data_IF_240848938023
#
_entry.id   IF_240848938023
#
_cell.length_a   1.000
_cell.length_b   1.000
_cell.length_c   1.000
_cell.angle_alpha   90.00
_cell.angle_beta   90.00
_cell.angle_gamma   90.00
#
_symmetry.space_group_name_H-M   'P 1'
#
loop_
_entity.id
_entity.type
_entity.pdbx_description
1 polymer ?
#
# COMPACT_ATOMS: atom_id res chain seq x y z
N UNK A 1 -34.06 -47.92 -4.75
CA UNK A 1 -33.64 -46.82 -4.79
C UNK A 1 -33.37 -45.51 -3.96
N UNK A 2 -32.86 -44.96 -3.10
CA UNK A 2 -33.47 -44.15 -3.02
C UNK A 2 -31.93 -43.69 -2.09
N UNK A 3 -30.89 -42.24 -2.60
CA UNK A 3 -30.08 -41.82 -2.40
C UNK A 3 -29.98 -41.53 -0.83
N UNK A 4 -28.95 -41.65 0.03
CA UNK A 4 -28.85 -40.80 1.10
C UNK A 4 -27.80 -39.25 0.95
N UNK A 5 -28.52 -38.48 0.62
CA UNK A 5 -27.74 -37.50 0.75
C UNK A 5 -27.23 -36.47 1.71
N UNK A 6 -25.68 -36.83 2.58
CA UNK A 6 -25.16 -36.24 3.82
C UNK A 6 -25.65 -34.39 3.60
N UNK A 7 -26.07 -33.93 4.65
CA UNK A 7 -25.85 -32.37 4.66
C UNK A 7 -24.60 -31.83 4.36
N UNK A 8 -24.35 -31.48 2.99
CA UNK A 8 -22.65 -30.34 2.89
C UNK A 8 -22.65 -29.55 4.30
N UNK A 9 -21.34 -29.99 4.57
CA UNK A 9 -20.66 -29.01 5.57
C UNK A 9 -20.09 -27.81 5.64
N UNK A 10 -20.36 -27.47 4.33
CA UNK A 10 -19.85 -25.84 3.74
C UNK A 10 -20.48 -24.55 4.46
N UNK A 11 -21.71 -24.73 5.02
CA UNK A 11 -22.55 -23.34 5.69
C UNK A 11 -21.92 -22.92 6.97
N UNK A 12 -21.15 -23.68 7.62
CA UNK A 12 -21.42 -23.26 9.20
C UNK A 12 -19.62 -22.46 8.86
N UNK A 13 -19.05 -22.96 8.20
CA UNK A 13 -17.07 -21.66 7.95
C UNK A 13 -17.46 -21.18 7.71
N UNK A 14 -18.45 -20.16 6.52
CA UNK A 14 -18.67 -19.07 6.22
C UNK A 14 -19.27 -18.12 7.47
N UNK A 15 -19.58 -19.09 8.33
CA UNK A 15 -20.24 -17.80 9.70
C UNK A 15 -19.41 -17.45 10.79
N UNK A 16 -18.61 -18.01 10.56
CA UNK A 16 -17.33 -17.90 11.89
C UNK A 16 -15.94 -16.81 11.54
N UNK A 17 -15.72 -16.20 10.27
CA UNK A 17 -14.65 -15.21 9.73
C UNK A 17 -15.40 -14.28 9.72
N UNK A 18 -14.88 -13.88 11.04
CA UNK A 18 -14.57 -12.11 11.05
C UNK A 18 -13.98 -10.98 9.93
N UNK A 19 -14.41 -10.03 10.09
CA UNK A 19 -13.66 -8.64 9.36
C UNK A 19 -12.34 -8.91 8.58
N UNK A 20 -12.02 -9.76 8.02
CA UNK A 20 -10.16 -10.27 7.79
C UNK A 20 -9.62 -9.55 6.23
N UNK A 21 -8.58 -9.00 6.98
CA UNK A 21 -7.76 -8.15 5.92
C UNK A 21 -6.41 -9.29 5.62
N UNK A 22 -6.06 -9.30 5.06
CA UNK A 22 -4.65 -9.90 4.49
C UNK A 22 -3.88 -9.56 3.52
N UNK A 23 -2.80 -9.06 3.40
CA UNK A 23 -1.73 -8.61 2.30
C UNK A 23 -0.49 -10.07 2.27
N UNK A 24 -0.19 -10.02 1.21
CA UNK A 24 1.14 -10.59 0.43
C UNK A 24 1.88 -9.98 -0.39
N UNK A 25 2.97 -9.95 -0.81
CA UNK A 25 4.33 -10.21 -1.79
C UNK A 25 3.64 -10.92 -2.81
N UNK A 26 3.87 -10.52 -3.99
CA UNK A 26 3.39 -11.11 -4.95
C UNK A 26 5.00 -11.65 -5.46
N UNK A 27 4.81 -13.73 -5.17
CA UNK A 27 6.17 -14.17 -5.13
C UNK A 27 6.18 -15.40 -6.68
N UNK A 28 5.33 -15.06 -7.01
CA UNK A 28 4.49 -16.53 -8.09
C UNK A 28 4.17 -15.72 -9.06
N UNK A 29 4.36 -16.23 -10.01
CA UNK A 29 3.50 -16.02 -11.89
C UNK A 29 2.33 -15.83 -11.89
N UNK A 30 1.65 -17.07 -10.81
CA UNK A 30 0.18 -17.17 -10.43
C UNK A 30 -0.49 -15.78 -9.93
N UNK A 31 0.42 -15.29 -8.58
CA UNK A 31 -0.12 -14.24 -8.39
C UNK A 31 -0.13 -12.70 -9.14
N UNK A 32 1.47 -12.83 -9.78
CA UNK A 32 0.81 -11.86 -10.93
C UNK A 32 0.39 -11.29 -11.52
N UNK A 33 -0.21 -12.79 -12.10
CA UNK A 33 -1.73 -12.57 -13.15
C UNK A 33 -2.54 -12.18 -12.28
N UNK A 34 -2.82 -12.58 -11.59
CA UNK A 34 -3.97 -12.48 -10.36
C UNK A 34 -3.70 -11.12 -10.36
N UNK A 35 -2.54 -10.02 -10.01
CA UNK A 35 -2.68 -8.44 -9.49
C UNK A 35 -2.79 -7.93 -11.03
N UNK A 36 -1.83 -8.32 -12.04
CA UNK A 36 -2.19 -7.56 -13.32
C UNK A 36 -3.96 -7.86 -14.13
N UNK A 37 -4.34 -8.77 -13.94
CA UNK A 37 -5.53 -8.83 -14.12
C UNK A 37 -6.47 -7.54 -13.44
N UNK A 38 -6.45 -7.90 -11.82
CA UNK A 38 -7.26 -6.80 -11.07
C UNK A 38 -6.71 -5.82 -11.68
N UNK A 39 -5.49 -5.39 -11.80
CA UNK A 39 -5.01 -3.96 -12.06
C UNK A 39 -5.95 -3.70 -13.83
N UNK A 40 -6.10 -4.52 -14.93
CA UNK A 40 -6.48 -4.67 -15.61
C UNK A 40 -8.08 -4.08 -15.85
N UNK A 41 -8.35 -5.19 -15.13
CA UNK A 41 -10.07 -4.81 -15.31
C UNK A 41 -10.11 -3.29 -14.57
N UNK A 42 -10.16 -2.94 -13.29
CA UNK A 42 -10.31 -1.55 -12.64
C UNK A 42 -9.88 -0.55 -13.64
N UNK A 43 -8.70 -0.52 -14.52
CA UNK A 43 -7.97 0.27 -14.71
C UNK A 43 -9.06 0.46 -16.53
N UNK A 44 -9.57 -0.51 -16.84
CA UNK A 44 -10.51 -0.47 -18.21
C UNK A 44 -12.01 -0.21 -17.90
N UNK A 45 -12.42 -0.31 -16.35
CA UNK A 45 -13.61 0.44 -15.83
C UNK A 45 -13.97 1.95 -16.09
N UNK A 46 -12.50 2.35 -16.01
CA UNK A 46 -12.56 3.66 -15.41
C UNK A 46 -11.46 4.62 -17.09
N UNK A 47 -11.94 3.87 -18.06
CA UNK A 47 -11.27 3.70 -19.52
C UNK A 47 -9.96 4.85 -19.24
N UNK A 48 -8.86 3.76 -18.30
CA UNK A 48 -7.68 4.03 -18.60
C UNK A 48 -6.68 3.67 -19.44
N UNK A 49 -6.93 2.53 -19.94
CA UNK A 49 -6.56 1.46 -20.53
C UNK A 49 -6.80 0.90 -21.59
N UNK A 50 -7.21 0.30 -22.88
CA UNK A 50 -7.48 0.56 -24.04
C UNK A 50 -7.59 -1.16 -23.96
N UNK A 51 -7.92 -2.10 -24.83
CA UNK A 51 -8.57 -3.53 -24.68
C UNK A 51 -7.25 -3.99 -24.85
N UNK A 52 -7.11 -5.07 -23.96
CA UNK A 52 -5.47 -6.19 -24.10
C UNK A 52 -5.78 -7.56 -24.32
N UNK A 53 -5.21 -7.87 -25.45
CA UNK A 53 -5.43 -9.43 -25.79
C UNK A 53 -5.68 -10.29 -24.96
N UNK A 54 -4.84 -10.63 -23.80
CA UNK A 54 -4.17 -11.34 -22.41
C UNK A 54 -4.93 -10.90 -21.21
N UNK A 55 -5.84 -9.61 -21.54
CA UNK A 55 -6.61 -9.01 -20.36
C UNK A 55 -5.91 -8.66 -19.16
N UNK A 56 -4.24 -8.36 -19.27
CA UNK A 56 -3.51 -8.38 -18.05
C UNK A 56 -2.99 -6.65 -18.13
N UNK A 57 -2.67 -6.06 -17.12
CA UNK A 57 -2.20 -4.56 -17.14
C UNK A 57 -0.73 -4.69 -16.45
N UNK A 58 0.29 -4.90 -17.38
CA UNK A 58 1.24 -5.36 -16.33
C UNK A 58 2.66 -4.62 -17.78
N UNK A 59 3.30 -3.68 -17.26
CA UNK A 59 5.04 -3.32 -17.87
C UNK A 59 6.29 -3.57 -17.75
N UNK A 60 7.09 -3.26 -18.09
CA UNK A 60 8.54 -3.71 -17.99
C UNK A 60 9.10 -3.08 -16.24
N UNK A 61 7.89 -2.18 -15.30
CA UNK A 61 8.51 -2.57 -13.68
C UNK A 61 8.27 -3.56 -13.05
N UNK A 62 7.31 -4.08 -13.49
CA UNK A 62 6.61 -5.40 -12.98
C UNK A 62 7.73 -6.02 -12.30
N UNK A 63 8.61 -6.72 -13.33
CA UNK A 63 9.80 -7.53 -12.97
C UNK A 63 11.02 -7.10 -12.55
N UNK A 64 11.01 -5.78 -12.28
CA UNK A 64 12.52 -5.46 -11.60
C UNK A 64 12.45 -4.98 -10.26
N UNK A 65 13.94 -6.30 -9.96
CA UNK A 65 14.27 -6.03 -8.66
C UNK A 65 13.50 -5.07 -7.70
N UNK A 66 14.12 -3.79 -7.95
CA UNK A 66 13.44 -2.80 -7.17
C UNK A 66 11.74 -2.41 -6.59
N UNK A 67 10.97 -3.37 -7.55
CA UNK A 67 9.97 -3.31 -7.43
C UNK A 67 8.92 -4.70 -6.66
N UNK A 68 8.08 -4.13 -6.11
CA UNK A 68 7.23 -5.34 -5.19
C UNK A 68 5.78 -4.80 -5.84
N UNK A 69 4.86 -5.82 -6.38
CA UNK A 69 3.63 -6.20 -6.34
C UNK A 69 2.71 -7.02 -4.84
N UNK A 70 1.80 -5.79 -4.48
CA UNK A 70 1.42 -6.43 -3.02
C UNK A 70 -0.56 -6.84 -3.50
N UNK A 71 -0.76 -7.79 -2.99
CA UNK A 71 -2.00 -8.21 -3.34
C UNK A 71 -2.91 -8.11 -1.89
N UNK A 72 -3.89 -7.81 -1.84
CA UNK A 72 -4.69 -7.42 -0.66
C UNK A 72 -5.72 -8.18 -0.77
N UNK A 73 -6.20 -9.03 -0.26
CA UNK A 73 -7.29 -9.98 0.21
C UNK A 73 -8.78 -9.51 1.21
N UNK A 74 -9.75 -9.80 0.93
CA UNK A 74 -11.35 -9.20 2.29
C UNK A 74 -11.90 -10.93 2.43
N UNK A 75 -11.37 -11.31 3.75
CA UNK A 75 -11.80 -13.01 3.73
C UNK A 75 -11.56 -13.40 2.52
N UNK A 76 -10.10 -13.43 2.12
CA UNK A 76 -9.77 -14.89 1.24
C UNK A 76 -9.99 -14.34 -0.15
N UNK A 77 -10.81 -13.58 -0.52
CA UNK A 77 -10.79 -13.20 -1.94
C UNK A 77 -9.71 -12.08 -1.94
N UNK A 78 -9.14 -11.86 -3.32
CA UNK A 78 -8.80 -10.77 -4.15
C UNK A 78 -9.63 -9.44 -4.24
N UNK A 79 -8.82 -8.46 -3.34
CA UNK A 79 -9.61 -7.41 -3.00
C UNK A 79 -8.68 -6.19 -3.67
N UNK A 80 -7.68 -5.81 -3.55
CA UNK A 80 -6.82 -5.25 -4.06
C UNK A 80 -5.42 -5.02 -4.80
N UNK A 81 -4.86 -4.62 -5.27
CA UNK A 81 -3.35 -4.54 -5.47
C UNK A 81 -2.96 -3.60 -5.63
N UNK A 82 -1.28 -2.96 -5.05
CA UNK A 82 -0.39 -1.58 -5.20
C UNK A 82 0.71 -2.08 -5.38
N UNK A 83 1.50 -1.39 -6.05
CA UNK A 83 2.99 -1.78 -6.65
C UNK A 83 3.33 -0.52 -6.11
N UNK A 84 5.14 -1.14 -5.47
CA UNK A 84 5.47 -0.06 -4.13
C UNK A 84 7.02 -0.37 -5.19
N UNK A 85 7.58 0.60 -5.57
CA UNK A 85 9.38 0.77 -6.12
C UNK A 85 10.38 1.38 -4.68
N UNK A 86 11.26 0.85 -5.04
CA UNK A 86 12.51 1.19 -4.29
C UNK A 86 13.46 2.18 -4.93
N UNK A 87 13.57 3.80 -4.28
CA UNK A 87 14.30 4.13 -4.97
C UNK A 87 15.73 4.32 -4.17
N UNK A 88 17.03 3.77 -4.41
CA UNK A 88 18.31 4.11 -3.43
C UNK A 88 19.43 4.32 -4.68
N UNK A 89 19.39 5.95 -4.70
CA UNK A 89 20.61 6.32 -5.28
C UNK A 89 22.14 5.79 -5.03
N UNK A 90 22.05 4.87 -3.52
CA UNK A 90 22.87 4.76 -2.92
C UNK A 90 23.46 3.61 -2.76
N UNK A 91 22.52 2.88 -3.85
CA UNK A 91 22.49 1.59 -3.78
C UNK A 91 23.59 0.84 -4.93
N UNK A 92 24.66 -0.05 -5.16
CA UNK A 92 25.20 -0.69 -6.12
C UNK A 92 24.89 -1.10 -7.17
N UNK A 93 23.58 -1.37 -7.44
CA UNK A 93 23.01 -1.63 -8.27
C UNK A 93 22.37 -0.84 -9.14
N UNK A 94 22.67 0.00 -10.24
CA UNK A 94 21.80 0.89 -10.88
C UNK A 94 20.26 0.69 -11.03
N UNK A 95 19.73 -0.20 -11.15
CA UNK A 95 18.31 -0.33 -11.01
C UNK A 95 17.10 0.49 -10.33
N UNK A 96 17.87 0.80 -9.23
CA UNK A 96 17.87 1.17 -7.80
C UNK A 96 17.78 2.79 -8.12
N UNK A 97 18.21 2.94 -8.69
CA UNK A 97 18.62 4.63 -9.06
C UNK A 97 17.38 5.05 -10.19
N UNK A 98 16.53 4.60 -9.94
CA UNK A 98 15.27 4.75 -10.65
C UNK A 98 13.84 4.01 -10.46
N UNK A 99 12.67 4.80 -10.41
CA UNK A 99 11.58 4.53 -10.49
C UNK A 99 10.63 5.34 -11.61
N UNK A 100 9.32 4.92 -11.80
CA UNK A 100 8.34 5.40 -12.78
C UNK A 100 8.30 6.58 -13.22
N UNK A 101 8.00 7.21 -11.83
CA UNK A 101 7.82 8.32 -11.76
C UNK A 101 8.45 9.28 -12.19
N UNK A 102 9.64 8.91 -12.26
CA UNK A 102 10.73 9.68 -12.92
C UNK A 102 10.89 9.78 -14.69
N UNK A 103 9.93 9.09 -15.01
CA UNK A 103 9.89 9.46 -16.41
C UNK A 103 9.23 10.82 -17.08
N UNK A 104 8.46 11.54 -15.40
CA UNK A 104 7.93 13.22 -15.55
C UNK A 104 8.57 13.60 -14.64
N UNK A 105 9.18 13.21 -13.67
CA UNK A 105 9.28 14.17 -12.03
C UNK A 105 10.96 14.28 -12.10
N UNK A 106 12.24 13.57 -12.70
CA UNK A 106 13.48 13.02 -12.38
C UNK A 106 13.93 14.23 -11.72
N UNK A 107 13.71 14.92 -12.11
CA UNK A 107 14.39 16.51 -11.48
C UNK A 107 14.08 16.31 -10.13
N UNK A 108 12.90 16.55 -10.14
CA UNK A 108 12.27 16.57 -8.33
C UNK A 108 12.45 15.75 -7.36
N UNK A 109 12.06 14.56 -7.94
CA UNK A 109 12.10 12.83 -7.60
C UNK A 109 13.79 13.21 -6.65
N UNK A 110 14.81 13.60 -7.40
CA UNK A 110 15.99 13.69 -7.22
C UNK A 110 16.38 14.74 -5.93
N UNK A 111 15.53 15.80 -6.34
CA UNK A 111 15.99 16.92 -5.36
C UNK A 111 15.63 16.83 -3.95
N UNK A 112 13.98 16.74 -4.22
CA UNK A 112 13.51 16.43 -2.89
C UNK A 112 13.91 15.30 -1.89
N UNK A 113 14.49 14.35 -2.38
CA UNK A 113 15.17 13.19 -1.97
C UNK A 113 16.45 13.63 -1.29
N UNK A 114 17.08 14.42 -2.33
CA UNK A 114 18.43 14.59 -2.04
C UNK A 114 18.46 15.49 -0.58
N UNK A 115 17.17 16.56 -0.67
CA UNK A 115 17.45 17.56 0.42
C UNK A 115 16.50 16.68 1.39
N UNK A 116 15.95 16.21 1.70
CA UNK A 116 15.10 15.24 2.97
C UNK A 116 15.88 14.31 3.34
N UNK A 117 16.94 13.99 2.74
CA UNK A 117 18.18 12.55 3.41
C UNK A 117 18.65 12.53 4.80
N UNK A 118 18.83 11.59 5.39
CA UNK A 118 19.59 11.99 6.36
C UNK A 118 21.42 12.08 6.50
N UNK A 119 21.83 12.61 7.31
CA UNK A 119 23.12 12.98 7.07
C UNK A 119 23.76 11.78 6.71
N UNK A 120 25.04 12.30 6.19
CA UNK A 120 25.59 10.56 5.43
C UNK A 120 25.07 9.96 4.64
N UNK A 121 24.10 9.83 4.15
CA UNK A 121 23.26 8.74 2.80
C UNK A 121 23.11 9.59 1.94
N UNK A 122 22.58 8.96 0.79
CA UNK A 122 22.41 9.23 -0.50
C UNK A 122 21.11 9.80 -0.67
N UNK A 123 20.21 9.53 0.42
CA UNK A 123 18.51 9.69 0.37
C UNK A 123 17.73 8.43 -0.05
N UNK A 124 16.86 8.32 0.16
CA UNK A 124 16.08 7.28 -0.28
C UNK A 124 14.59 7.49 -0.52
N UNK A 125 13.64 6.40 -1.04
CA UNK A 125 12.26 6.82 -0.76
C UNK A 125 11.98 5.69 -1.66
N UNK A 126 10.51 5.52 -0.87
CA UNK A 126 9.71 4.39 -2.45
C UNK A 126 8.16 5.22 -2.84
N UNK A 127 8.46 4.52 -3.89
CA UNK A 127 7.13 5.13 -4.74
C UNK A 127 6.37 4.18 -4.77
N UNK A 128 5.09 4.54 -4.57
CA UNK A 128 3.82 4.07 -4.61
C UNK A 128 3.07 4.47 -6.19
N UNK A 129 2.43 2.82 -6.83
CA UNK A 129 2.38 2.81 -7.92
C UNK A 129 1.18 1.96 -8.06
N UNK A 130 -0.11 2.17 -9.16
CA UNK A 130 -0.64 0.85 -10.17
C UNK A 130 -1.65 0.44 -8.94
N UNK A 131 -2.36 1.54 -7.86
CA UNK A 131 -3.19 0.68 -7.18
C UNK A 131 -4.27 0.66 -7.88
N UNK A 132 -4.61 -0.83 -7.59
CA UNK A 132 -6.05 -1.45 -8.10
C UNK A 132 -7.10 -1.99 -6.89
N UNK A 133 -8.68 -1.60 -6.96
CA UNK A 133 -9.25 -2.69 -6.16
C UNK A 133 -9.89 -3.38 -7.13
N UNK A 134 -10.71 -4.50 -6.63
CA UNK A 134 -11.54 -5.55 -7.56
C UNK A 134 -13.13 -4.17 -7.09
N UNK A 135 -14.00 -4.69 -8.30
CA UNK A 135 -15.23 -3.75 -7.97
C UNK A 135 -16.00 -4.00 -7.35
N UNK A 136 -16.08 -5.69 -6.34
CA UNK A 136 -16.65 -5.58 -5.11
C UNK A 136 -16.12 -4.75 -3.69
N UNK A 137 -15.10 -5.11 -4.12
CA UNK A 137 -14.32 -3.61 -3.06
C UNK A 137 -14.15 -2.26 -3.68
N UNK A 138 -14.60 -1.49 -4.52
CA UNK A 138 -14.25 -0.55 -5.04
C UNK A 138 -15.00 0.60 -4.23
N UNK A 139 -15.59 0.86 -3.11
CA UNK A 139 -15.89 1.87 -2.16
C UNK A 139 -15.56 1.19 -0.81
N UNK A 140 -14.71 -0.24 -0.70
CA UNK A 140 -14.32 -0.30 0.96
C UNK A 140 -12.89 0.25 1.24
N UNK A 141 -13.12 1.15 2.00
CA UNK A 141 -12.06 1.74 2.53
C UNK A 141 -11.19 1.59 3.26
N UNK A 142 -11.59 0.33 3.88
CA UNK A 142 -10.46 -0.78 4.88
C UNK A 142 -10.02 -1.71 3.66
N UNK A 143 -10.38 -2.22 2.92
CA UNK A 143 -9.15 -2.52 2.18
C UNK A 143 -7.87 -1.05 0.97
N UNK A 144 -8.49 -0.37 0.87
CA UNK A 144 -7.98 0.77 0.33
C UNK A 144 -7.18 1.15 1.17
N UNK A 145 -7.00 1.46 2.46
CA UNK A 145 -6.32 1.52 3.37
C UNK A 145 -5.30 0.41 4.07
N UNK A 146 -5.52 -0.59 3.87
CA UNK A 146 -4.93 -2.16 4.18
C UNK A 146 -3.60 -1.94 3.11
N UNK A 147 -3.93 -1.42 1.80
CA UNK A 147 -3.12 -1.19 0.47
C UNK A 147 -2.48 -0.30 1.02
N UNK A 148 -2.48 0.62 1.40
CA UNK A 148 -1.57 1.83 1.94
C UNK A 148 -0.84 1.01 2.83
N UNK A 149 -1.25 0.59 4.00
CA UNK A 149 -0.19 0.38 5.27
C UNK A 149 0.17 -1.06 4.76
N UNK A 150 0.04 -1.69 4.00
CA UNK A 150 1.30 -3.10 3.60
C UNK A 150 2.62 -2.54 2.67
N UNK A 151 2.27 -1.31 1.90
CA UNK A 151 2.86 -0.83 1.40
C UNK A 151 4.15 0.36 2.23
N UNK A 152 3.51 1.17 3.24
CA UNK A 152 3.90 1.67 4.10
C UNK A 152 5.02 0.39 5.23
N UNK A 153 4.54 -0.48 5.12
CA UNK A 153 5.50 -1.61 5.89
C UNK A 153 6.53 -2.35 4.96
N UNK A 154 6.78 -1.80 3.32
CA UNK A 154 8.00 -2.11 3.06
C UNK A 154 8.65 -0.50 3.00
N UNK A 155 7.93 0.44 3.11
CA UNK A 155 8.73 1.76 3.36
C UNK A 155 9.54 1.58 4.87
N UNK A 156 8.83 1.12 5.73
CA UNK A 156 9.61 0.50 7.19
C UNK A 156 10.81 -0.06 7.10
N UNK A 157 10.42 -1.11 6.43
CA UNK A 157 11.69 -2.33 6.07
C UNK A 157 12.63 -1.77 5.21
N UNK A 158 12.80 -0.99 4.56
CA UNK A 158 13.47 -0.46 3.58
C UNK A 158 14.56 0.87 4.53
N UNK A 159 13.51 1.21 5.32
CA UNK A 159 14.23 2.44 6.42
C UNK A 159 14.21 3.87 5.21
N UNK A 160 13.40 4.12 4.21
CA UNK A 160 13.59 5.26 3.74
C UNK A 160 13.12 6.29 4.36
N UNK A 161 13.89 7.58 3.55
CA UNK A 161 13.65 8.97 3.69
C UNK A 161 12.48 9.50 3.46
N UNK A 162 11.50 8.88 2.13
CA UNK A 162 10.27 9.58 1.52
C UNK A 162 9.31 8.58 1.01
N UNK A 163 8.26 8.80 0.88
CA UNK A 163 7.36 7.82 0.66
C UNK A 163 6.96 9.26 -0.63
N UNK A 164 6.47 8.61 -2.17
CA UNK A 164 6.37 9.70 -3.21
C UNK A 164 5.17 9.05 -3.85
N UNK A 165 4.53 9.74 -4.76
CA UNK A 165 3.26 9.20 -5.42
C UNK A 165 3.26 10.14 -6.47
N UNK A 166 2.76 9.52 -7.85
CA UNK A 166 2.34 10.27 -8.90
C UNK A 166 0.66 10.10 -9.01
N UNK A 167 -0.08 11.10 -7.76
CA UNK A 167 -1.20 10.88 -8.12
C UNK A 167 -2.20 11.97 -8.83
N UNK A 168 -3.23 11.17 -9.22
CA UNK A 168 -4.09 11.98 -10.28
C UNK A 168 -4.95 13.38 -9.40
N UNK A 169 -4.76 14.17 -10.35
CA UNK A 169 -5.50 15.49 -9.20
C UNK A 169 -6.58 15.39 -8.68
N UNK A 170 -7.38 14.31 -8.79
CA UNK A 170 -9.10 14.27 -8.09
C UNK A 170 -8.76 13.55 -6.76
N UNK A 171 -7.07 13.02 -6.98
CA UNK A 171 -6.61 12.05 -5.56
C UNK A 171 -6.34 12.81 -4.40
N UNK A 172 -5.12 14.04 -4.85
CA UNK A 172 -4.06 14.27 -4.34
C UNK A 172 -4.92 15.12 -2.93
N UNK A 173 -6.11 15.84 -2.80
CA UNK A 173 -7.13 16.22 -1.54
C UNK A 173 -6.54 15.35 -0.30
N UNK A 174 -7.18 13.82 -1.03
CA UNK A 174 -6.94 12.64 0.04
C UNK A 174 -5.19 12.43 0.77
N UNK A 175 -4.37 12.12 -0.33
CA UNK A 175 -3.20 12.57 0.19
C UNK A 175 -2.77 13.51 1.17
N UNK A 176 -3.10 14.88 0.80
CA UNK A 176 -2.60 15.74 1.52
C UNK A 176 -3.40 15.46 3.29
N UNK A 177 -4.48 15.07 3.29
CA UNK A 177 -4.97 15.00 4.61
C UNK A 177 -4.33 13.46 5.32
N UNK A 178 -3.66 12.96 4.49
CA UNK A 178 -2.91 11.38 5.22
C UNK A 178 -1.16 12.60 5.39
N UNK A 179 -0.92 13.85 4.95
CA UNK A 179 0.11 14.47 5.60
C UNK A 179 0.79 14.98 4.03
N UNK A 180 1.12 14.25 2.97
CA UNK A 180 1.60 14.27 1.98
C UNK A 180 1.73 15.74 1.39
N UNK A 181 2.59 16.24 1.28
CA UNK A 181 3.07 17.74 0.67
C UNK A 181 2.79 17.62 -1.03
N UNK A 182 2.79 18.97 -1.65
CA UNK A 182 2.35 18.71 -3.23
C UNK A 182 3.85 19.15 -3.30
N UNK A 183 3.98 18.21 -4.61
CA UNK A 183 5.98 18.58 -4.96
C UNK A 183 5.47 18.89 -6.30
N UNK A 184 4.80 19.03 -7.25
CA UNK A 184 4.84 19.67 -8.50
C UNK A 184 3.65 19.21 -9.25
N UNK A 185 2.92 20.32 -9.75
CA UNK A 185 1.37 20.45 -10.73
C UNK A 185 1.54 19.35 -11.63
N UNK A 186 0.32 18.56 -11.81
CA UNK A 186 -0.46 17.36 -12.78
C UNK A 186 0.88 17.54 -14.01
N UNK A 187 1.50 16.35 -14.80
CA UNK A 187 1.67 16.44 -16.01
C UNK A 187 0.87 15.34 -16.41
N UNK A 188 1.24 15.05 -18.35
CA UNK A 188 0.47 13.88 -19.19
C UNK A 188 1.45 12.82 -18.45
N UNK A 189 1.02 11.51 -18.18
CA UNK A 189 1.62 9.96 -17.47
C UNK A 189 1.60 9.24 -19.22
N UNK A 190 2.68 8.76 -19.57
CA UNK A 190 3.25 8.21 -20.17
C UNK A 190 2.06 6.59 -20.44
N UNK A 191 1.32 6.47 -21.49
CA UNK A 191 0.59 5.25 -21.14
C UNK A 191 -0.86 4.83 -20.84
N UNK A 192 -1.32 6.22 -20.01
CA UNK A 192 -2.41 6.93 -19.32
C UNK A 192 -3.01 8.02 -20.01
N UNK A 193 -4.72 8.25 -20.01
CA UNK A 193 -5.53 8.67 -20.07
C UNK A 193 -5.47 10.43 -19.16
N UNK A 194 -4.72 10.21 -18.40
CA UNK A 194 -5.01 11.12 -16.97
C UNK A 194 -3.56 11.90 -16.70
N UNK A 195 -3.68 13.03 -16.13
CA UNK A 195 -2.44 13.50 -15.46
C UNK A 195 -2.03 13.31 -14.29
N UNK A 196 -1.37 13.40 -13.68
CA UNK A 196 -0.93 12.80 -12.26
C UNK A 196 0.29 13.86 -11.75
N UNK A 197 0.11 14.93 -10.72
CA UNK A 197 0.78 15.20 -9.92
C UNK A 197 1.78 14.85 -8.73
N UNK A 198 3.00 14.92 -8.34
CA UNK A 198 4.28 14.50 -7.84
C UNK A 198 3.50 14.92 -6.17
N UNK A 199 3.66 14.10 -5.36
CA UNK A 199 3.27 14.36 -3.79
C UNK A 199 4.39 13.44 -3.07
N UNK A 200 4.92 14.11 -1.85
CA UNK A 200 5.65 13.21 -0.93
C UNK A 200 5.17 13.07 0.47
N UNK A 201 5.89 12.28 1.30
CA UNK A 201 5.16 12.23 2.54
C UNK A 201 6.75 12.07 3.31
N UNK A 202 7.38 12.82 4.29
CA UNK A 202 8.50 12.82 4.95
C UNK A 202 8.93 12.29 6.22
N UNK A 203 9.84 12.02 6.42
CA UNK A 203 9.96 11.44 7.89
C UNK A 203 9.81 12.33 9.08
N UNK A 204 9.91 13.32 8.86
CA UNK A 204 9.14 14.12 9.82
C UNK A 204 8.11 14.61 10.41
N UNK A 205 7.16 14.08 9.05
CA UNK A 205 5.44 13.58 9.16
C UNK A 205 5.50 12.47 9.34
N UNK A 206 6.24 11.68 9.22
CA UNK A 206 5.86 9.93 9.66
C UNK A 206 5.47 10.11 10.72
N UNK A 207 6.03 10.65 12.21
CA UNK A 207 5.57 10.56 13.40
C UNK A 207 4.31 10.85 13.45
N UNK A 208 3.88 12.44 12.85
CA UNK A 208 2.59 12.90 13.20
C UNK A 208 1.50 12.12 12.38
N UNK A 209 1.56 11.41 11.07
CA UNK A 209 1.12 10.41 10.20
C UNK A 209 0.73 9.06 11.71
N UNK A 210 1.62 8.19 11.92
CA UNK A 210 1.39 7.55 13.01
C UNK A 210 0.57 7.39 14.17
N UNK A 211 0.53 8.90 14.22
CA UNK A 211 -0.71 9.62 15.53
C UNK A 211 -1.79 9.60 14.92
N UNK A 212 -1.83 10.22 13.53
CA UNK A 212 -3.25 11.00 12.57
C UNK A 212 -3.95 9.86 11.63
N UNK A 213 -3.28 9.27 11.51
CA UNK A 213 -3.82 7.97 9.83
C UNK A 213 -4.21 6.87 10.07
N UNK A 214 -5.30 6.09 9.77
CA UNK A 214 -5.53 4.88 10.40
C UNK A 214 -4.40 3.80 9.89
N UNK A 215 -4.40 3.76 8.58
CA UNK A 215 -3.15 3.01 8.23
C UNK A 215 -1.99 2.88 8.81
N UNK A 216 -1.63 3.92 9.38
CA UNK A 216 -0.18 4.28 9.41
C UNK A 216 0.37 4.26 11.19
N UNK A 217 -1.23 3.85 12.17
CA UNK A 217 -0.91 4.19 13.28
C UNK A 217 -0.37 2.41 13.49
N UNK A 218 0.30 2.32 14.55
CA UNK A 218 1.24 1.21 15.38
C UNK A 218 2.23 0.23 14.23
N UNK A 219 2.31 0.79 13.35
CA UNK A 219 3.28 0.13 12.45
C UNK A 219 4.18 0.07 12.76
N UNK A 220 5.45 -0.74 13.12
CA UNK A 220 6.82 -1.30 13.65
C UNK A 220 7.63 -2.10 12.47
N UNK A 221 8.47 -1.40 11.92
CA UNK A 221 9.31 -2.78 11.34
C UNK A 221 9.81 -3.81 12.83
N UNK A 222 9.43 -5.07 12.09
CA UNK A 222 9.87 -5.98 13.27
C UNK A 222 8.60 -6.56 13.39
N UNK A 223 7.16 -6.00 13.49
CA UNK A 223 6.07 -6.78 13.98
C UNK A 223 5.82 -7.97 13.25
N UNK A 224 5.18 -8.70 13.48
CA UNK A 224 4.58 -10.11 13.14
C UNK A 224 4.35 -9.96 11.58
N UNK A 225 2.71 -8.74 11.75
CA UNK A 225 3.10 -8.55 10.08
C UNK A 225 3.35 -7.72 8.91
N UNK A 226 4.76 -7.09 10.19
CA UNK A 226 6.04 -6.82 8.97
C UNK A 226 6.57 -7.99 8.39
N UNK A 227 7.01 -8.61 9.67
CA UNK A 227 7.90 -9.95 8.99
C UNK A 227 7.00 -11.42 8.09
N UNK A 228 5.45 -10.92 8.28
CA UNK A 228 5.26 -12.26 7.42
C UNK A 228 4.93 -11.34 6.10
N UNK A 229 4.75 -10.48 6.06
CA UNK A 229 4.92 -9.62 4.87
C UNK A 229 6.12 -9.81 3.76
N UNK A 230 7.20 -9.14 4.88
CA UNK A 230 8.66 -9.50 3.86
C UNK A 230 9.02 -10.56 3.77
N UNK A 231 8.50 -11.77 4.67
CA UNK A 231 8.94 -13.28 4.25
C UNK A 231 7.74 -13.72 2.99
N UNK A 232 7.00 -12.94 2.79
CA UNK A 232 6.16 -12.59 1.20
C UNK A 232 5.04 -14.14 1.63
N UNK A 233 5.04 -14.25 3.51
CA UNK A 233 3.30 -14.72 3.64
C UNK A 233 2.26 -14.19 4.12
N UNK A 234 1.02 -14.65 4.07
CA UNK A 234 0.07 -14.07 3.94
C UNK A 234 -0.07 -13.10 5.32
N UNK A 235 -0.03 -12.05 5.26
CA UNK A 235 -0.12 -10.90 6.22
C UNK A 235 -1.08 -10.27 7.36
N UNK A 236 -1.68 -10.62 8.20
CA UNK A 236 -2.96 -10.03 8.44
C UNK A 236 -2.73 -8.65 8.69
N UNK A 237 -4.11 -7.87 8.38
CA UNK A 237 -3.55 -6.67 8.80
C UNK A 237 -5.27 -5.79 9.61
N UNK A 238 -4.58 -4.89 10.63
CA UNK A 238 -5.67 -4.57 11.20
C UNK A 238 -5.48 -2.74 10.89
N UNK A 239 -6.53 -1.93 10.40
CA UNK A 239 -6.40 -0.58 10.28
C UNK A 239 -7.05 0.12 10.97
N UNK A 240 -8.31 -0.25 11.75
CA UNK A 240 -8.89 0.69 12.21
C UNK A 240 -8.87 0.18 14.11
N UNK A 241 -8.61 -1.12 14.35
CA UNK A 241 -8.20 -1.40 15.93
C UNK A 241 -6.65 -1.11 16.21
N UNK A 242 -5.72 -0.66 15.28
CA UNK A 242 -4.53 0.29 16.03
C UNK A 242 -5.07 1.36 16.35
N UNK A 243 -5.86 2.42 16.03
CA UNK A 243 -6.39 3.42 16.63
C UNK A 243 -7.08 3.33 18.14
N UNK A 244 -8.17 2.29 17.64
CA UNK A 244 -8.78 2.01 19.08
C UNK A 244 -7.50 1.81 20.55
N UNK A 245 -6.77 0.56 19.80
CA UNK A 245 -5.68 0.50 20.88
C UNK A 245 -5.27 1.33 21.64
N UNK A 246 -4.44 2.33 20.69
CA UNK A 246 -3.72 3.79 20.86
C UNK A 246 -4.74 4.77 21.67
N UNK A 247 -5.96 4.67 21.36
CA UNK A 247 -6.72 5.71 22.29
C UNK A 247 -7.22 4.91 23.68
N UNK A 248 -7.18 3.59 23.79
CA UNK A 248 -7.43 2.44 24.94
C UNK A 248 -5.86 3.23 25.95
N UNK A 249 -4.55 3.12 25.42
CA UNK A 249 -3.50 3.46 25.91
C UNK A 249 -3.01 4.49 26.23
N UNK A 250 -3.80 5.62 26.48
CA UNK A 250 -4.07 7.09 26.08
C UNK A 250 -4.94 7.66 27.00
N UNK A 251 -5.72 6.32 27.38
CA UNK A 251 -7.25 7.11 28.64
C UNK A 251 -6.30 7.19 29.75
N UNK A 252 -6.67 7.58 30.71
CA UNK A 252 -6.12 7.77 32.10
C UNK A 252 -6.11 6.87 33.07
N UNK A 253 -4.72 6.45 33.64
CA UNK A 253 -4.43 5.06 34.56
C UNK A 253 -5.60 5.84 35.67
N UNK A 254 -7.18 4.81 35.44
CA UNK A 254 -7.42 5.16 36.60
C UNK A 254 -6.74 5.55 38.18
N UNK A 255 -6.46 6.66 38.70
CA UNK A 255 -6.19 6.81 39.93
C UNK A 255 -6.73 5.34 40.91
N UNK A 256 -6.23 4.78 41.62
CA UNK A 256 -7.02 4.13 42.72
C UNK A 256 -7.97 4.94 43.62
N UNK A 257 -8.94 4.59 44.01
CA UNK A 257 -9.72 5.53 45.15
C UNK A 257 -9.22 5.38 46.19
N UNK A 258 -8.78 6.61 46.44
CA UNK A 258 -8.40 7.01 47.98
C UNK A 258 -9.40 6.98 49.03
N UNK A 259 -8.83 5.83 49.90
CA UNK A 259 -9.76 4.82 50.74
C UNK A 259 -10.30 6.06 52.29
N UNK A 260 -11.13 7.14 52.23
CA UNK A 260 -11.21 7.58 53.10
C UNK A 260 -11.08 7.02 54.79
N UNK A 261 -10.60 7.36 55.28
CA UNK A 261 -10.25 6.88 56.83
C UNK A 261 -9.58 7.80 57.77
#
# INVERSE_FOLDING_TARGET
>A
MDTDVEPRTGVKRLRETGNIIEAQLVTSPQQARLAYGMRYDAYREYGFVGERPDGLFSDEYDTRPNYSTILVFRNGTPAATIRVALFDPGHPDPVFHRTQAMEIFETEIRAVVAAERRPGTAGSAIELGKLARAADAANDVEVLFAAFRAAGYIGLHHDVDAVLNAVRAHHMPMYRRCGFRVLERPRPYPGLTFQTGLMGLFRDQYAVAQHTVPFMAGMAAGDPTHQALMAGEPARLSVFSALESLAARAAPLAMPAVAAS
#
